data_IF_682851772489
#
_entry.id   IF_682851772489
#
_cell.length_a   1.000
_cell.length_b   1.000
_cell.length_c   1.000
_cell.angle_alpha   90.00
_cell.angle_beta   90.00
_cell.angle_gamma   90.00
#
_symmetry.space_group_name_H-M   'P 1'
#
loop_
_entity.id
_entity.type
_entity.pdbx_description
1 polymer ?
#
# COMPACT_ATOMS: atom_id res chain seq x y z
N UNK A 1 25.68 -18.23 36.50
CA UNK A 1 25.07 -18.71 35.45
C UNK A 1 24.64 -17.90 34.46
N UNK A 2 25.35 -16.81 33.96
CA UNK A 2 24.62 -15.66 33.70
C UNK A 2 25.82 -14.69 32.31
N UNK A 3 26.32 -15.29 31.56
CA UNK A 3 27.31 -15.26 30.74
C UNK A 3 26.96 -15.96 29.23
N UNK A 4 25.94 -17.12 29.65
CA UNK A 4 25.36 -17.81 28.28
C UNK A 4 24.12 -17.46 28.05
N UNK A 5 23.29 -16.69 28.40
CA UNK A 5 21.83 -15.95 27.96
C UNK A 5 22.09 -14.96 27.29
N UNK A 6 23.54 -13.96 27.50
CA UNK A 6 23.54 -12.89 26.83
C UNK A 6 23.95 -13.43 25.11
N UNK A 7 24.42 -14.51 24.83
CA UNK A 7 25.57 -14.37 23.74
C UNK A 7 24.06 -15.21 22.62
N UNK A 8 23.23 -15.51 22.78
CA UNK A 8 22.09 -15.74 22.07
C UNK A 8 21.14 -14.64 21.55
N UNK A 9 21.38 -13.18 22.27
CA UNK A 9 20.15 -12.07 21.99
C UNK A 9 21.06 -11.74 20.50
N UNK A 10 22.55 -11.93 20.42
CA UNK A 10 23.16 -11.05 19.73
C UNK A 10 23.24 -11.79 18.38
N UNK A 11 22.73 -13.09 18.36
CA UNK A 11 23.06 -13.78 16.92
C UNK A 11 21.78 -14.47 16.18
N UNK A 12 20.46 -13.00 16.15
CA UNK A 12 19.82 -12.57 15.01
C UNK A 12 20.56 -12.14 13.67
N UNK A 13 21.54 -13.15 12.99
CA UNK A 13 22.24 -13.36 11.75
C UNK A 13 21.16 -12.40 10.54
N UNK A 14 22.30 -10.89 10.49
CA UNK A 14 21.72 -10.99 9.30
C UNK A 14 21.46 -11.49 8.22
N UNK A 15 20.28 -12.54 8.50
CA UNK A 15 19.97 -13.27 6.76
C UNK A 15 19.71 -12.53 5.87
N UNK A 16 20.61 -12.43 4.51
CA UNK A 16 20.01 -12.20 3.78
C UNK A 16 18.42 -12.80 2.81
N UNK A 17 17.60 -11.80 3.39
CA UNK A 17 16.65 -12.04 2.98
C UNK A 17 16.56 -11.92 1.67
N UNK A 18 15.95 -12.26 0.63
CA UNK A 18 16.12 -11.74 -0.86
C UNK A 18 15.07 -10.83 -1.23
N UNK A 19 15.33 -10.00 -2.40
CA UNK A 19 14.31 -8.83 -2.02
C UNK A 19 12.85 -9.13 -2.44
N UNK A 20 12.62 -10.30 -2.80
CA UNK A 20 10.92 -10.88 -2.86
C UNK A 20 10.94 -11.66 -1.87
N UNK A 21 11.58 -12.04 -0.70
CA UNK A 21 11.37 -12.85 0.54
C UNK A 21 10.17 -12.23 1.57
N UNK A 22 10.43 -10.74 1.81
CA UNK A 22 9.89 -9.99 2.91
C UNK A 22 9.79 -8.43 2.55
N UNK A 23 8.27 -8.57 2.26
CA UNK A 23 7.88 -7.07 1.89
C UNK A 23 7.34 -6.33 2.49
N UNK A 24 8.09 -4.64 3.35
CA UNK A 24 7.72 -4.37 4.32
C UNK A 24 6.85 -2.78 3.64
N UNK A 25 5.50 -3.57 4.63
CA UNK A 25 4.53 -2.22 4.13
C UNK A 25 4.17 -1.19 5.19
N UNK A 26 4.39 -0.03 4.75
CA UNK A 26 4.06 1.38 5.37
C UNK A 26 2.74 1.92 5.01
N UNK A 27 2.55 2.32 6.22
CA UNK A 27 0.89 3.68 5.74
C UNK A 27 1.47 4.43 6.09
N UNK A 28 1.22 5.43 5.41
CA UNK A 28 1.25 6.82 5.48
C UNK A 28 -0.43 7.67 5.44
N UNK A 29 -0.66 8.24 6.86
CA UNK A 29 -2.15 8.88 6.38
C UNK A 29 -2.31 10.06 6.74
N UNK A 30 -3.05 10.76 6.61
CA UNK A 30 -3.51 12.45 6.35
C UNK A 30 -3.94 13.58 5.63
N UNK A 31 -4.50 14.11 5.86
CA UNK A 31 -5.18 15.14 4.97
C UNK A 31 -5.16 15.69 3.54
N UNK A 32 -5.69 15.48 2.39
CA UNK A 32 -5.38 16.23 1.31
C UNK A 32 -4.42 17.37 1.32
N UNK A 33 -3.27 17.59 0.69
CA UNK A 33 -2.26 18.55 0.68
C UNK A 33 -1.87 18.64 1.90
N UNK A 34 -1.52 17.87 3.04
CA UNK A 34 -0.48 17.67 3.79
C UNK A 34 0.66 16.73 3.93
N UNK A 35 1.24 16.88 2.61
CA UNK A 35 2.89 16.67 2.29
C UNK A 35 2.45 14.84 2.06
N UNK A 36 1.97 14.15 2.63
CA UNK A 36 2.30 12.64 2.30
C UNK A 36 2.84 11.90 1.05
N UNK A 37 2.25 12.63 -0.17
CA UNK A 37 3.24 12.30 -1.41
C UNK A 37 4.70 12.59 -1.18
N UNK A 38 4.78 13.80 -0.48
CA UNK A 38 6.17 14.29 -0.23
C UNK A 38 6.78 13.66 0.18
N UNK A 39 6.54 13.57 1.48
CA UNK A 39 7.34 11.97 2.69
C UNK A 39 7.44 10.84 1.60
N UNK A 40 6.53 10.86 1.05
CA UNK A 40 6.61 8.95 0.98
C UNK A 40 8.04 9.20 -0.55
N UNK A 41 7.69 10.01 -1.38
CA UNK A 41 8.81 10.07 -2.45
C UNK A 41 10.08 10.46 -1.88
N UNK A 42 10.46 11.53 -0.31
CA UNK A 42 11.55 11.46 0.89
C UNK A 42 12.02 9.66 1.13
N UNK A 43 11.12 9.01 1.42
CA UNK A 43 11.79 7.74 2.03
C UNK A 43 11.86 6.98 0.67
N UNK A 44 11.24 6.65 -0.24
CA UNK A 44 11.76 6.21 -1.20
C UNK A 44 13.47 6.94 -2.05
N UNK A 45 13.76 8.18 -1.94
CA UNK A 45 14.62 8.65 -2.16
C UNK A 45 15.81 8.49 -1.35
N UNK A 46 15.62 8.33 0.31
CA UNK A 46 16.43 8.40 1.42
C UNK A 46 16.73 6.20 1.60
N UNK A 47 15.88 5.84 1.55
CA UNK A 47 16.10 4.41 1.55
C UNK A 47 16.83 3.77 0.02
N UNK A 48 17.34 4.64 -0.73
CA UNK A 48 18.26 3.66 -1.62
C UNK A 48 18.18 2.34 -2.27
N UNK A 49 16.72 1.85 -1.61
CA UNK A 49 16.87 0.39 -1.95
C UNK A 49 15.85 0.01 -3.27
N UNK A 50 16.38 -0.92 -4.34
CA UNK A 50 16.10 -1.38 -5.39
C UNK A 50 14.54 -1.78 -5.10
N UNK A 51 13.28 -1.48 -5.85
CA UNK A 51 12.32 -1.39 -5.75
C UNK A 51 11.20 -1.23 -4.41
N UNK A 52 11.27 0.05 -4.42
CA UNK A 52 10.28 0.52 -3.44
C UNK A 52 9.61 1.28 -4.03
N UNK A 53 7.48 1.16 -3.72
CA UNK A 53 6.82 1.38 -4.46
C UNK A 53 5.60 2.35 -3.61
N UNK A 54 5.14 3.03 -4.19
CA UNK A 54 4.32 3.97 -3.59
C UNK A 54 3.21 3.60 -4.25
N UNK A 55 1.95 3.16 -3.16
CA UNK A 55 0.73 2.77 -3.30
C UNK A 55 -0.10 3.81 -2.95
N UNK A 56 -1.05 4.53 -4.03
CA UNK A 56 -1.96 5.41 -3.68
C UNK A 56 -2.94 4.77 -3.60
N UNK A 57 -3.93 4.84 -2.38
CA UNK A 57 -5.48 4.28 -2.29
C UNK A 57 -5.90 5.02 -3.10
N UNK A 58 -6.09 6.63 -3.89
CA UNK A 58 -7.22 7.04 -4.02
C UNK A 58 -6.78 6.08 -5.90
N UNK A 59 -6.37 5.33 -5.66
CA UNK A 59 -6.59 4.13 -7.17
C UNK A 59 -7.77 3.46 -6.79
N UNK A 60 -8.07 2.95 -5.78
CA UNK A 60 -9.00 2.20 -5.50
C UNK A 60 -10.44 3.29 -5.37
N UNK A 61 -10.70 4.13 -5.15
CA UNK A 61 -12.11 4.94 -5.48
C UNK A 61 -13.09 3.73 -6.13
N UNK A 62 -13.90 3.75 -5.69
CA UNK A 62 -15.30 2.94 -6.13
C UNK A 62 -15.40 3.53 -7.64
N UNK A 63 -15.98 2.49 -8.75
CA UNK A 63 -16.83 2.87 -9.30
C UNK A 63 -18.04 3.93 -9.24
N UNK A 64 -18.07 5.24 -9.53
CA UNK A 64 -19.45 5.61 -9.47
C UNK A 64 -20.76 4.81 -10.30
N UNK A 65 -22.17 5.20 -9.95
CA UNK A 65 -22.94 5.22 -10.83
C UNK A 65 -23.23 6.44 -11.85
N UNK A 66 -24.28 6.13 -12.61
CA UNK A 66 -24.68 7.44 -13.65
C UNK A 66 -24.93 8.43 -12.62
N UNK A 67 -25.57 8.87 -11.52
CA UNK A 67 -26.32 9.55 -10.52
C UNK A 67 -24.87 10.39 -10.14
N UNK A 68 -24.26 9.80 -9.08
CA UNK A 68 -22.92 10.09 -8.56
C UNK A 68 -21.72 10.69 -9.02
N UNK A 69 -21.92 9.84 -10.70
CA UNK A 69 -21.09 10.72 -11.45
C UNK A 69 -21.24 12.12 -12.16
N UNK A 70 -22.61 12.02 -12.25
CA UNK A 70 -23.02 13.59 -12.36
C UNK A 70 -22.73 14.26 -11.45
N UNK A 71 -22.74 13.82 -10.54
CA UNK A 71 -22.67 14.94 -9.19
C UNK A 71 -21.26 14.97 -8.77
N UNK A 72 -20.26 13.96 -9.39
CA UNK A 72 -18.80 14.31 -9.16
C UNK A 72 -18.50 15.35 -10.23
N UNK A 73 -18.80 15.47 -11.30
CA UNK A 73 -18.88 16.59 -12.37
C UNK A 73 -19.44 17.78 -11.86
N UNK A 74 -20.01 17.60 -11.10
CA UNK A 74 -20.53 19.37 -10.39
C UNK A 74 -20.30 19.39 -9.23
N UNK A 75 -18.80 18.31 -8.37
CA UNK A 75 -18.38 19.02 -7.15
C UNK A 75 -19.09 18.45 -6.24
N UNK A 76 -20.42 17.79 -6.15
CA UNK A 76 -21.04 17.60 -5.08
C UNK A 76 -21.29 16.26 -4.60
N UNK A 77 -20.53 15.41 -5.36
CA UNK A 77 -19.37 14.17 -4.50
C UNK A 77 -18.89 13.88 -3.32
N UNK A 78 -19.13 13.25 -2.44
CA UNK A 78 -17.86 13.36 -1.38
C UNK A 78 -16.75 12.13 -1.22
N UNK A 79 -15.57 12.55 -1.53
CA UNK A 79 -14.80 12.07 -2.13
C UNK A 79 -14.08 11.52 -0.72
N UNK A 80 -14.07 12.33 0.45
CA UNK A 80 -13.53 12.37 1.34
C UNK A 80 -14.37 11.35 3.02
N UNK A 81 -15.32 10.30 2.30
CA UNK A 81 -15.84 9.47 2.98
C UNK A 81 -14.80 8.22 2.62
N UNK A 82 -14.79 7.48 4.06
CA UNK A 82 -14.40 5.84 3.69
C UNK A 82 -15.16 5.13 2.71
N UNK A 83 -15.91 5.21 2.45
CA UNK A 83 -16.83 4.53 2.08
C UNK A 83 -16.84 4.80 0.74
N UNK A 84 -16.54 6.40 0.10
CA UNK A 84 -15.64 6.19 -1.22
C UNK A 84 -14.41 5.47 -1.97
N UNK A 85 -13.95 4.76 -0.73
CA UNK A 85 -12.79 3.62 -0.99
C UNK A 85 -13.06 2.38 -1.15
N UNK A 86 -12.86 1.73 -2.14
CA UNK A 86 -12.99 -0.10 -2.31
C UNK A 86 -11.51 -0.34 -1.02
N UNK A 87 -12.01 -0.34 0.24
CA UNK A 87 -11.19 -1.42 0.86
C UNK A 87 -10.85 -2.54 0.95
N UNK A 88 -12.16 -3.79 0.47
CA UNK A 88 -11.88 -4.82 -0.21
C UNK A 88 -11.09 -5.12 -0.93
N UNK A 89 -10.82 -4.57 -2.02
CA UNK A 89 -10.13 -4.36 -3.32
C UNK A 89 -8.69 -3.91 -2.46
N UNK A 90 -7.95 -2.92 -1.35
CA UNK A 90 -6.87 -2.51 -1.13
C UNK A 90 -6.41 -3.63 -0.39
N UNK A 91 -7.20 -4.56 0.39
CA UNK A 91 -6.86 -5.33 1.18
C UNK A 91 -6.74 -6.83 0.57
N UNK A 92 -7.46 -6.91 -0.58
CA UNK A 92 -6.91 -8.21 -1.60
C UNK A 92 -5.46 -8.12 -2.39
N UNK A 93 -5.67 -6.40 -2.53
CA UNK A 93 -4.80 -6.17 -3.01
C UNK A 93 -2.97 -6.31 -2.30
N UNK A 94 -3.13 -5.83 -1.21
CA UNK A 94 -2.11 -5.82 0.42
C UNK A 94 -1.76 -7.08 0.77
N UNK A 95 -2.94 -8.32 0.71
CA UNK A 95 -2.49 -9.48 0.67
C UNK A 95 -2.32 -10.64 -0.23
N UNK A 96 -2.46 -9.88 -1.25
CA UNK A 96 -1.58 -10.70 -2.30
C UNK A 96 -0.03 -10.29 -2.48
N UNK A 97 0.40 -8.94 -2.12
CA UNK A 97 1.84 -8.32 -2.14
C UNK A 97 2.25 -9.29 -1.23
N UNK A 98 1.80 -9.70 0.39
CA UNK A 98 2.46 -9.73 1.49
C UNK A 98 2.73 -11.62 1.50
N UNK A 99 1.50 -12.19 0.69
CA UNK A 99 1.74 -13.36 0.47
C UNK A 99 2.59 -14.01 -0.93
N UNK A 100 2.81 -13.13 -2.09
CA UNK A 100 3.64 -13.68 -3.01
C UNK A 100 5.34 -13.39 -2.17
N UNK A 101 5.18 -12.81 -0.81
CA UNK A 101 6.40 -12.85 -0.25
C UNK A 101 7.09 -13.79 0.59
N UNK A 102 6.12 -14.69 0.74
CA UNK A 102 6.14 -15.80 1.84
C UNK A 102 6.40 -17.11 1.27
N UNK A 103 5.24 -17.13 -0.36
CA UNK A 103 5.59 -18.42 -0.83
C UNK A 103 7.41 -18.76 -2.14
N UNK A 104 8.01 -18.53 -1.36
CA UNK A 104 9.42 -18.60 -2.19
C UNK A 104 9.85 -19.77 -3.10
N UNK A 105 9.13 -20.77 -3.24
CA UNK A 105 9.04 -21.70 -4.30
C UNK A 105 8.48 -21.92 -5.49
N UNK A 106 7.55 -20.88 -5.79
CA UNK A 106 6.99 -21.40 -7.06
C UNK A 106 5.95 -19.93 -7.77
N UNK A 107 6.48 -19.16 -8.09
CA UNK A 107 5.38 -18.14 -9.06
C UNK A 107 5.69 -16.65 -8.03
N UNK A 108 6.13 -15.82 -8.28
CA UNK A 108 5.70 -14.21 -7.17
C UNK A 108 4.41 -13.54 -7.56
N UNK A 109 3.78 -13.95 -6.72
CA UNK A 109 2.30 -13.20 -7.21
C UNK A 109 2.10 -11.79 -7.78
N UNK A 110 1.75 -11.80 -8.66
CA UNK A 110 1.70 -10.07 -9.00
C UNK A 110 0.10 -9.04 -8.61
N UNK A 111 0.42 -8.40 -7.81
CA UNK A 111 -0.68 -7.81 -7.96
C UNK A 111 -1.09 -6.57 -8.96
N UNK A 112 -2.19 -6.30 -9.28
CA UNK A 112 -3.23 -5.57 -9.84
C UNK A 112 -3.93 -4.46 -9.48
N UNK A 113 -2.70 -3.46 -9.35
CA UNK A 113 -3.35 -2.20 -9.17
C UNK A 113 -4.74 -1.21 -10.31
N UNK A 114 -6.27 -0.88 -9.75
CA UNK A 114 -6.74 -0.22 -10.32
C UNK A 114 -5.92 0.93 -10.35
N UNK A 115 -6.37 1.81 -11.92
CA UNK A 115 -6.19 3.33 -12.58
C UNK A 115 -7.74 4.03 -12.51
N UNK A 116 -7.74 4.88 -11.26
CA UNK A 116 -8.77 5.80 -11.43
C UNK A 116 -8.03 6.83 -12.25
N UNK A 117 -9.37 7.21 -12.65
CA UNK A 117 -9.42 8.77 -13.94
C UNK A 117 -10.15 9.56 -13.22
N UNK A 118 -9.67 10.36 -12.50
CA UNK A 118 -10.55 11.89 -11.96
C UNK A 118 -10.98 12.66 -13.10
N UNK A 119 -10.57 12.40 -14.23
CA UNK A 119 -11.09 13.36 -15.26
C UNK A 119 -12.47 13.04 -15.76
N UNK A 120 -12.43 11.30 -15.81
CA UNK A 120 -14.08 10.69 -15.86
C UNK A 120 -14.77 10.15 -14.77
N UNK A 121 -14.32 10.53 -13.53
CA UNK A 121 -14.61 10.10 -12.26
C UNK A 121 -14.98 8.38 -12.24
N UNK A 122 -14.47 7.81 -12.83
CA UNK A 122 -14.80 6.25 -13.16
C UNK A 122 -13.17 5.60 -13.05
N UNK A 123 -13.00 4.23 -12.66
CA UNK A 123 -12.17 3.04 -12.80
C UNK A 123 -11.78 2.91 -14.22
N UNK A 124 -10.56 2.58 -14.49
CA UNK A 124 -10.09 2.60 -16.20
C UNK A 124 -10.09 0.57 -15.92
N UNK A 125 -10.18 0.15 -17.24
CA UNK A 125 -10.33 -1.08 -17.60
C UNK A 125 -8.93 -1.70 -17.52
N UNK A 126 -8.03 -0.65 -17.51
CA UNK A 126 -6.39 -0.76 -17.70
C UNK A 126 -5.96 -1.02 -16.07
N UNK A 127 -5.29 -1.89 -15.53
CA UNK A 127 -4.37 -2.34 -14.37
C UNK A 127 -3.06 -1.69 -14.79
N UNK A 128 -2.32 -1.31 -13.10
CA UNK A 128 -0.92 -1.39 -13.08
C UNK A 128 -0.18 -2.38 -12.37
N UNK A 129 0.50 -3.17 -12.73
CA UNK A 129 0.74 -4.35 -12.39
C UNK A 129 2.04 -4.28 -11.58
N UNK A 130 2.03 -4.62 -9.72
CA UNK A 130 3.45 -4.71 -9.40
C UNK A 130 3.53 -6.26 -9.24
N UNK A 131 5.21 -6.42 -8.74
CA UNK A 131 5.57 -7.49 -8.71
C UNK A 131 6.49 -6.99 -7.49
N UNK A 132 6.56 -8.29 -6.36
CA UNK A 132 7.30 -7.94 -5.10
C UNK A 132 8.30 -6.88 -4.68
N UNK A 133 7.50 -6.08 -4.38
CA UNK A 133 8.13 -5.03 -3.83
C UNK A 133 9.48 -5.08 -2.71
N UNK A 134 10.04 -4.39 -2.25
CA UNK A 134 10.77 -4.57 -1.34
C UNK A 134 9.93 -3.97 0.05
N UNK A 135 9.90 -2.41 -0.46
CA UNK A 135 9.01 -1.70 0.46
C UNK A 135 7.55 -1.01 -0.50
N UNK A 136 6.70 -1.23 0.50
CA UNK A 136 5.25 -0.91 -0.25
C UNK A 136 4.96 0.14 0.58
N UNK A 137 5.33 1.69 0.55
CA UNK A 137 4.38 2.94 1.04
C UNK A 137 2.88 2.65 0.63
N UNK A 138 2.25 2.75 1.48
CA UNK A 138 0.94 2.84 1.03
C UNK A 138 0.32 4.24 2.06
N UNK A 139 0.06 5.19 0.58
CA UNK A 139 -0.67 6.83 0.99
C UNK A 139 -1.84 7.18 0.64
N UNK A 140 -2.68 7.68 1.75
CA UNK A 140 -4.02 8.07 1.42
C UNK A 140 -4.42 8.91 2.83
N UNK A 141 -5.49 9.18 2.60
CA UNK A 141 -6.34 10.23 3.19
C UNK A 141 -6.73 9.29 4.58
N UNK A 142 -6.93 8.37 4.19
CA UNK A 142 -7.76 6.94 4.85
C UNK A 142 -6.70 5.43 5.43
N UNK A 143 -5.25 5.95 4.94
CA UNK A 143 -4.66 4.46 4.99
C UNK A 143 -4.52 3.98 6.19
N UNK A 144 -4.84 4.75 7.30
CA UNK A 144 -4.61 3.95 8.90
C UNK A 144 -6.47 4.01 9.15
N UNK A 145 -7.57 4.12 8.20
CA UNK A 145 -8.93 3.31 8.53
C UNK A 145 -9.19 2.71 8.74
N UNK A 146 -8.82 1.67 7.98
CA UNK A 146 -9.35 -0.07 8.27
C UNK A 146 -8.50 -0.64 8.78
N UNK A 147 -9.30 -1.48 10.39
CA UNK A 147 -8.63 -2.14 10.60
C UNK A 147 -7.50 -3.73 10.29
N UNK A 148 -8.65 -4.27 8.75
CA UNK A 148 -7.78 -4.97 7.88
C UNK A 148 -6.26 -4.40 7.54
N UNK A 149 -6.21 -3.39 7.02
CA UNK A 149 -5.16 -2.84 6.47
C UNK A 149 -4.15 -2.84 7.45
N UNK A 150 -4.60 -1.54 8.75
CA UNK A 150 -3.88 -1.96 9.52
C UNK A 150 -3.12 -3.09 10.57
N UNK A 151 -3.91 -4.05 10.33
CA UNK A 151 -2.96 -5.16 10.42
C UNK A 151 -1.78 -6.24 9.77
N UNK A 152 -2.08 -5.28 8.61
CA UNK A 152 -1.24 -5.50 7.27
C UNK A 152 0.03 -4.68 7.42
N UNK A 153 -0.03 -3.24 8.05
CA UNK A 153 1.12 -2.45 7.89
C UNK A 153 2.04 -2.81 8.89
N UNK A 154 3.50 -2.88 8.42
CA UNK A 154 4.48 -2.88 9.55
C UNK A 154 5.09 -1.79 10.53
N UNK A 155 4.60 -0.82 9.77
CA UNK A 155 4.65 0.52 10.36
C UNK A 155 3.74 1.75 9.94
N UNK A 156 3.26 2.44 11.06
CA UNK A 156 2.11 3.47 10.54
C UNK A 156 2.97 4.81 11.03
N UNK A 157 2.41 5.78 10.06
CA UNK A 157 2.56 7.81 10.03
C UNK A 157 1.86 7.96 9.65
#
# INVERSE_FOLDING_TARGET
MDAEIAANTIAKRAHYSPPWADVSLIGIAGSSGSGKSTLSRAIVNKLNLPWVVILSMDSFYKSLDAEQSRKAFLNEHDFDSPDAIDFDKLVECLEDLKAGSVLICHFSKRAEIPIYSFAKHSREEKTTSIYSPHVLVVEGIFALHDPRVLKLLDMKV
#
